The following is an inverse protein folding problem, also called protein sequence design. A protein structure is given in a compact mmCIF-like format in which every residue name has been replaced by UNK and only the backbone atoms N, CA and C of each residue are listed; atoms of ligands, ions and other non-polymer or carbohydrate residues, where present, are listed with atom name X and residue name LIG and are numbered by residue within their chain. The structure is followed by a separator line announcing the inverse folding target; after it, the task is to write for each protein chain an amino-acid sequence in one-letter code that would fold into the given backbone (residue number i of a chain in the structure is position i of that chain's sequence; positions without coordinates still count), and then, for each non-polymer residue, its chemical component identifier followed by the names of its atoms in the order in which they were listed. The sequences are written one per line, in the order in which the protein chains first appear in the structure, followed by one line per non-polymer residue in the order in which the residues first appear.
data_IF_556975610738
#
_entry.id   IF_556975610738
#
_cell.length_a   1.000
_cell.length_b   1.000
_cell.length_c   1.000
_cell.angle_alpha   90.00
_cell.angle_beta   90.00
_cell.angle_gamma   90.00
#
_symmetry.space_group_name_H-M   'P 1'
#
loop_
_entity.id
_entity.type
_entity.pdbx_description
1 polymer ?
#
# COMPACT_ATOMS: atom_id res chain seq x y z
N UNK A 1 -16.52 5.45 -5.45
CA UNK A 1 -16.64 4.03 -6.28
C UNK A 1 -15.22 4.22 -6.00
N UNK A 2 -15.18 2.59 -5.00
CA UNK A 2 -13.89 1.69 -4.81
C UNK A 2 -13.39 1.18 -6.15
N UNK A 3 -12.31 1.57 -6.13
CA UNK A 3 -11.77 0.75 -7.55
C UNK A 3 -11.76 -1.11 -7.12
N UNK A 4 -13.15 -1.98 -7.78
CA UNK A 4 -12.67 -3.25 -7.99
C UNK A 4 -11.72 -3.96 -7.47
N UNK A 5 -11.20 -4.57 -6.79
CA UNK A 5 -10.08 -5.65 -6.78
C UNK A 5 -9.82 -6.13 -7.85
N UNK A 6 -8.63 -5.88 -8.55
CA UNK A 6 -8.44 -6.60 -9.71
C UNK A 6 -8.34 -7.92 -9.74
N UNK A 7 -9.67 -8.32 -10.47
CA UNK A 7 -9.92 -9.67 -10.89
C UNK A 7 -9.13 -10.85 -11.25
N UNK A 8 -7.97 -10.20 -11.43
CA UNK A 8 -6.65 -11.58 -12.00
C UNK A 8 -6.36 -11.65 -10.55
N UNK A 9 -6.43 -11.09 -9.35
CA UNK A 9 -5.81 -11.54 -8.15
C UNK A 9 -6.34 -12.70 -7.52
N UNK A 10 -5.37 -13.70 -7.54
CA UNK A 10 -5.76 -15.36 -6.61
C UNK A 10 -6.16 -14.60 -5.48
N UNK A 11 -6.86 -15.14 -4.54
CA UNK A 11 -6.73 -15.05 -3.43
C UNK A 11 -5.99 -14.48 -2.03
N UNK A 12 -4.67 -15.33 -2.43
CA UNK A 12 -3.72 -15.15 -1.68
C UNK A 12 -2.96 -13.81 -2.18
N UNK A 13 -2.79 -13.12 -3.17
CA UNK A 13 -2.03 -12.08 -3.72
C UNK A 13 -3.50 -10.69 -3.87
N UNK A 14 -4.54 -11.03 -3.64
CA UNK A 14 -5.59 -10.22 -3.00
C UNK A 14 -5.50 -9.55 -1.74
N UNK A 15 -4.96 -11.12 -0.58
CA UNK A 15 -4.66 -10.60 0.87
C UNK A 15 -3.90 -9.48 0.95
N UNK A 16 -2.43 -9.95 0.05
CA UNK A 16 -1.35 -9.52 0.35
C UNK A 16 -1.40 -7.90 -0.13
N UNK A 17 -2.44 -7.41 -1.33
CA UNK A 17 -2.59 -6.01 -1.58
C UNK A 17 -3.62 -5.95 -0.93
N UNK A 18 -4.13 -6.15 0.04
CA UNK A 18 -5.32 -5.68 0.83
C UNK A 18 -4.88 -5.17 2.31
N UNK A 19 -3.78 -5.80 3.02
CA UNK A 19 -3.06 -5.61 3.79
C UNK A 19 -1.92 -4.88 3.56
N UNK A 20 -0.91 -4.35 2.27
CA UNK A 20 -0.28 -3.38 1.85
C UNK A 20 -0.72 -2.02 1.68
N UNK A 21 -2.38 -2.00 1.48
CA UNK A 21 -3.14 -0.65 1.03
C UNK A 21 -3.51 -0.26 2.34
N UNK A 22 -3.55 -1.45 3.37
CA UNK A 22 -4.23 -0.74 4.81
C UNK A 22 -3.27 -0.35 5.59
N UNK A 23 -1.78 -1.37 5.44
CA UNK A 23 -0.59 -0.56 6.02
C UNK A 23 -0.27 1.05 5.39
N UNK A 24 -0.80 1.62 3.81
CA UNK A 24 -0.53 2.79 3.41
C UNK A 24 -1.94 3.66 4.08
N UNK A 25 -3.07 3.33 4.24
CA UNK A 25 -4.10 4.03 4.84
C UNK A 25 -3.45 4.35 6.52
N UNK A 26 -3.46 3.67 7.02
CA UNK A 26 -2.73 3.93 8.64
C UNK A 26 -1.50 4.84 8.64
N UNK A 27 -0.74 4.57 7.44
CA UNK A 27 0.53 6.00 7.98
C UNK A 27 0.12 6.88 7.59
N UNK A 28 -0.76 6.93 6.29
CA UNK A 28 -1.27 8.28 5.70
C UNK A 28 -2.04 8.81 7.02
N UNK A 29 -2.97 8.20 7.98
CA UNK A 29 -3.86 8.78 9.08
C UNK A 29 -3.09 8.72 9.90
N UNK A 30 -2.17 8.42 10.58
CA UNK A 30 -1.60 8.83 11.76
C UNK A 30 -0.50 9.57 11.52
N UNK A 31 0.09 10.32 10.34
CA UNK A 31 0.36 11.32 10.10
C UNK A 31 0.17 12.76 9.82
N UNK A 32 0.41 13.70 10.49
CA UNK A 32 0.08 15.24 10.33
C UNK A 32 0.62 15.38 8.98
N UNK A 33 0.02 15.81 8.26
CA UNK A 33 0.47 15.72 6.49
C UNK A 33 0.65 14.71 5.66
N UNK A 34 0.89 14.96 4.67
CA UNK A 34 1.06 13.88 3.63
C UNK A 34 2.26 12.92 3.92
N UNK A 35 2.57 11.55 3.45
CA UNK A 35 3.54 11.13 3.48
C UNK A 35 4.70 11.52 2.17
N UNK A 36 5.65 11.48 2.31
CA UNK A 36 6.71 12.07 1.12
C UNK A 36 6.81 10.58 0.41
N UNK A 37 7.72 10.60 -1.05
CA UNK A 37 7.75 9.46 -1.91
C UNK A 37 8.89 8.42 -1.19
N UNK A 38 9.67 8.90 -0.51
CA UNK A 38 10.27 8.35 0.42
C UNK A 38 9.53 7.21 1.21
N UNK A 39 8.83 8.10 1.92
CA UNK A 39 8.16 7.20 3.07
C UNK A 39 7.22 5.78 2.36
N UNK A 40 6.26 6.69 1.10
CA UNK A 40 5.86 5.58 0.69
C UNK A 40 6.73 4.47 -0.31
N UNK A 41 7.85 4.89 -0.80
CA UNK A 41 8.77 3.72 -0.98
C UNK A 41 9.30 2.59 -0.29
N UNK A 42 9.53 2.98 0.69
CA UNK A 42 9.59 1.92 2.23
C UNK A 42 8.24 0.98 2.65
N UNK A 43 6.83 1.80 2.64
CA UNK A 43 6.18 1.03 2.90
C UNK A 43 5.30 -0.15 1.78
N UNK A 44 5.99 0.56 0.36
CA UNK A 44 5.79 -0.27 -0.67
C UNK A 44 7.33 -1.22 -0.65
N UNK A 45 7.88 -1.32 0.00
CA UNK A 45 9.28 -2.24 0.23
C UNK A 45 9.93 -2.15 -1.35
N UNK A 46 9.90 -1.06 -2.20
CA UNK A 46 10.33 0.01 -3.22
C UNK A 46 11.68 0.53 -3.10
N UNK A 47 12.02 0.64 -2.03
CA UNK A 47 13.33 1.62 -1.33
C UNK A 47 14.41 0.35 -1.05
N UNK A 48 14.29 -0.78 -1.48
CA UNK A 48 16.12 -1.54 -2.16
C UNK A 48 15.91 -2.02 -3.21
N UNK A 49 15.39 -1.39 -4.46
CA UNK A 49 16.02 -1.87 -5.40
C UNK A 49 17.39 -1.10 -5.70
N UNK A 50 18.28 -1.85 -5.30
CA UNK A 50 19.82 -1.23 -5.65
C UNK A 50 20.90 -2.10 -6.25
#
# INVERSE_FOLDING_TARGET
MPEPLDSRLRDDQALDEIELTSRLIIAASSKDGHLSQREVDEILGIAKAG
#
